data_IF_487336814505
#
_entry.id   IF_487336814505
#
_cell.length_a   1.000
_cell.length_b   1.000
_cell.length_c   1.000
_cell.angle_alpha   90.00
_cell.angle_beta   90.00
_cell.angle_gamma   90.00
#
_symmetry.space_group_name_H-M   'P 1'
#
loop_
_entity.id
_entity.type
_entity.pdbx_description
1 polymer ?
#
# COMPACT_ATOMS: atom_id res chain seq x y z
N UNK A 1 19.80 4.31 -6.51
CA UNK A 1 18.63 3.22 -7.90
C UNK A 1 17.78 4.19 -7.90
N UNK A 2 17.69 5.13 -9.27
CA UNK A 2 16.34 5.55 -9.92
C UNK A 2 15.01 4.38 -9.61
N UNK A 3 13.83 5.18 -10.24
CA UNK A 3 12.50 4.51 -9.87
C UNK A 3 12.95 3.88 -11.73
N UNK A 4 13.34 4.69 -12.49
CA UNK A 4 13.64 3.88 -14.09
C UNK A 4 13.95 2.82 -13.97
N UNK A 5 15.59 3.00 -13.50
CA UNK A 5 16.26 1.93 -13.36
C UNK A 5 15.47 0.67 -12.27
N UNK A 6 14.45 0.97 -11.85
CA UNK A 6 14.31 -0.70 -10.73
C UNK A 6 12.84 -1.03 -11.48
N UNK A 7 12.30 -0.25 -12.43
CA UNK A 7 11.77 -0.70 -13.39
C UNK A 7 11.95 -1.28 -14.55
N UNK A 8 13.41 -1.37 -15.01
CA UNK A 8 13.69 -1.90 -16.26
C UNK A 8 13.82 -3.07 -16.54
N UNK A 9 12.66 -3.72 -17.06
CA UNK A 9 12.25 -4.42 -17.86
C UNK A 9 11.17 -5.59 -16.94
N UNK A 10 10.88 -4.88 -16.64
CA UNK A 10 9.78 -5.78 -15.40
C UNK A 10 8.79 -6.24 -16.45
N UNK A 11 8.13 -7.27 -16.27
CA UNK A 11 7.00 -7.85 -17.01
C UNK A 11 5.95 -7.72 -16.43
N UNK A 12 4.86 -7.96 -17.04
CA UNK A 12 3.52 -8.13 -15.96
C UNK A 12 3.58 -9.17 -15.16
N UNK A 13 4.41 -10.59 -15.35
CA UNK A 13 4.16 -11.85 -14.88
C UNK A 13 5.44 -11.31 -13.41
N UNK A 14 6.42 -10.29 -13.65
CA UNK A 14 7.26 -10.11 -11.85
C UNK A 14 6.53 -9.17 -11.59
N UNK A 15 5.48 -8.24 -12.19
CA UNK A 15 4.31 -7.45 -10.94
C UNK A 15 3.75 -8.51 -10.01
N UNK A 16 3.07 -9.72 -10.85
CA UNK A 16 2.66 -10.33 -9.97
C UNK A 16 3.41 -10.93 -8.98
N UNK A 17 4.31 -11.38 -9.09
CA UNK A 17 5.04 -12.05 -8.51
C UNK A 17 5.48 -11.03 -7.16
N UNK A 18 5.72 -9.61 -7.37
CA UNK A 18 5.85 -8.70 -6.48
C UNK A 18 4.59 -8.43 -5.62
N UNK A 19 4.00 -7.96 -5.88
CA UNK A 19 2.59 -8.27 -5.27
C UNK A 19 2.12 -9.39 -4.76
N UNK A 20 2.03 -10.46 -5.22
CA UNK A 20 2.34 -11.56 -3.90
C UNK A 20 3.17 -11.84 -3.07
N UNK A 21 4.36 -11.53 -3.31
CA UNK A 21 5.87 -10.80 -2.49
C UNK A 21 5.33 -10.11 -0.95
N UNK A 22 5.12 -8.90 -1.34
CA UNK A 22 4.74 -7.81 -1.04
C UNK A 22 3.72 -8.37 0.29
N UNK A 23 2.16 -8.63 -0.27
CA UNK A 23 1.17 -9.19 0.37
C UNK A 23 1.22 -10.32 1.53
N UNK A 24 2.23 -10.91 1.22
CA UNK A 24 2.58 -12.91 1.90
C UNK A 24 3.52 -11.95 3.19
N UNK A 25 4.42 -10.95 2.62
CA UNK A 25 5.51 -10.40 3.89
C UNK A 25 4.68 -9.45 4.89
N UNK A 26 3.56 -8.67 4.46
CA UNK A 26 2.60 -8.06 5.55
C UNK A 26 2.29 -9.55 6.26
N UNK A 27 1.28 -10.50 5.72
CA UNK A 27 0.98 -11.30 6.26
C UNK A 27 1.90 -12.02 7.64
N UNK A 28 2.66 -12.24 7.05
CA UNK A 28 4.03 -12.91 8.08
C UNK A 28 4.24 -11.88 9.31
N UNK A 29 4.80 -10.09 8.89
CA UNK A 29 4.59 -9.30 9.80
C UNK A 29 3.24 -9.46 10.91
N UNK A 30 2.05 -10.07 10.66
CA UNK A 30 0.75 -9.78 11.34
C UNK A 30 0.49 -11.28 12.16
N UNK A 31 1.32 -12.00 11.77
CA UNK A 31 0.91 -13.81 11.97
C UNK A 31 0.88 -13.86 12.88
N UNK A 32 1.34 -13.47 14.22
CA UNK A 32 1.33 -13.47 15.66
C UNK A 32 0.39 -12.76 16.27
N UNK A 33 -0.31 -11.71 15.78
CA UNK A 33 -1.32 -10.71 16.06
C UNK A 33 -2.68 -11.18 16.33
N UNK A 34 -3.02 -10.75 17.46
CA UNK A 34 -4.55 -10.72 17.29
C UNK A 34 -5.34 -9.60 18.18
N UNK A 35 -6.63 -9.17 18.18
CA UNK A 35 -7.51 -8.47 17.99
C UNK A 35 -6.82 -7.12 18.70
N UNK A 36 -6.73 -7.15 19.77
CA UNK A 36 -6.01 -6.30 20.92
C UNK A 36 -4.93 -5.55 20.26
N UNK A 37 -3.71 -6.00 19.72
CA UNK A 37 -2.70 -5.25 18.67
C UNK A 37 -2.97 -4.78 17.59
N UNK A 38 -4.52 -5.24 16.95
CA UNK A 38 -5.02 -3.71 15.62
C UNK A 38 -5.11 -2.69 16.08
N UNK A 39 -6.03 -2.53 17.26
CA UNK A 39 -6.18 -1.49 18.17
C UNK A 39 -5.35 -0.76 19.29
N UNK A 40 -4.22 -1.51 19.33
CA UNK A 40 -3.29 -1.01 19.86
C UNK A 40 -2.73 0.63 19.54
N UNK A 41 -2.53 1.42 20.45
CA UNK A 41 -2.06 2.68 19.76
C UNK A 41 -0.73 2.61 20.33
N UNK A 42 -0.05 2.66 19.39
CA UNK A 42 1.72 2.84 19.18
C UNK A 42 2.16 4.24 19.88
N UNK A 43 3.19 3.76 20.19
CA UNK A 43 4.12 5.11 20.94
C UNK A 43 4.79 5.42 19.31
N UNK A 44 4.53 6.51 18.97
CA UNK A 44 5.59 7.47 17.96
C UNK A 44 5.43 8.97 17.95
N UNK A 45 6.61 9.63 18.75
CA UNK A 45 6.51 11.04 18.94
C UNK A 45 6.92 11.63 17.95
N UNK A 46 7.31 11.15 16.39
CA UNK A 46 7.40 11.70 15.17
C UNK A 46 5.87 11.67 14.38
N UNK A 47 4.78 11.13 14.98
CA UNK A 47 3.71 11.03 14.03
C UNK A 47 2.90 12.37 13.55
N UNK A 48 3.17 12.70 12.37
CA UNK A 48 2.63 13.73 11.64
C UNK A 48 1.76 13.64 10.07
N UNK A 49 0.85 13.50 10.33
CA UNK A 49 -0.24 12.35 9.54
C UNK A 49 -1.61 14.45 8.94
N UNK A 50 -0.92 15.12 8.23
CA UNK A 50 -1.10 16.42 7.85
C UNK A 50 -2.19 15.78 7.03
N UNK A 51 -3.07 15.14 6.72
CA UNK A 51 -4.19 14.23 6.10
C UNK A 51 -4.94 13.64 6.57
N UNK A 52 -5.10 13.68 7.77
CA UNK A 52 -6.19 13.13 9.04
C UNK A 52 -7.46 13.76 8.76
N UNK A 53 -8.16 13.23 8.99
CA UNK A 53 -10.21 14.09 8.76
C UNK A 53 -10.44 14.51 9.54
N UNK A 54 -9.89 14.51 11.37
CA UNK A 54 -10.02 15.21 11.96
C UNK A 54 -8.44 15.78 12.35
N UNK A 55 -8.17 16.91 12.71
CA UNK A 55 -7.43 17.75 13.53
C UNK A 55 -6.96 17.29 14.61
N UNK A 56 -7.04 16.85 15.35
CA UNK A 56 -7.06 16.31 16.76
C UNK A 56 -6.07 14.93 16.03
N UNK A 57 -6.60 14.20 15.34
CA UNK A 57 -5.62 13.03 14.94
C UNK A 57 -4.51 13.24 14.01
N UNK A 58 -3.95 14.21 13.99
CA UNK A 58 -2.83 15.05 12.94
C UNK A 58 -1.49 14.33 13.43
N UNK A 59 -1.85 14.42 14.71
CA UNK A 59 -0.03 13.72 15.47
C UNK A 59 -0.77 12.67 16.65
N UNK A 60 -1.33 11.71 15.87
CA UNK A 60 -1.80 10.64 16.44
C UNK A 60 -1.34 9.26 15.72
N UNK A 61 -0.66 8.52 16.73
CA UNK A 61 0.34 7.42 15.88
C UNK A 61 -0.93 6.84 15.11
N UNK A 62 -0.24 6.09 14.23
CA UNK A 62 -1.43 5.12 13.08
C UNK A 62 -1.37 3.68 13.63
N UNK A 63 -2.78 3.29 14.52
CA UNK A 63 -2.44 1.84 14.52
C UNK A 63 -2.48 0.22 13.58
N UNK A 64 -2.37 -0.56 14.07
CA UNK A 64 -2.23 -1.50 12.92
C UNK A 64 -3.45 -1.50 12.37
N UNK A 65 -4.34 -1.72 12.29
CA UNK A 65 -5.67 -1.29 11.57
C UNK A 65 -4.97 -0.19 10.59
N UNK A 66 -5.43 0.76 10.72
CA UNK A 66 -5.05 2.65 10.18
C UNK A 66 -4.17 1.72 8.90
N UNK A 67 -2.73 1.49 9.13
CA UNK A 67 -1.88 1.52 8.55
C UNK A 67 -2.05 0.29 6.96
N UNK A 68 -2.82 -0.77 7.90
CA UNK A 68 -3.33 -1.38 6.57
C UNK A 68 -4.43 -1.03 5.64
N UNK A 69 -5.19 -0.33 6.28
CA UNK A 69 -6.12 0.09 5.21
C UNK A 69 -5.68 1.75 4.34
N UNK A 70 -4.75 2.46 4.58
CA UNK A 70 -3.86 3.31 3.97
C UNK A 70 -2.88 2.35 2.43
N UNK A 71 -2.12 1.64 3.30
CA UNK A 71 -1.23 0.67 1.94
C UNK A 71 -1.87 0.17 1.31
N UNK A 72 -3.29 -0.67 1.48
CA UNK A 72 -3.62 -1.39 0.70
C UNK A 72 -4.55 -0.33 -0.43
N UNK A 73 -5.07 0.91 0.30
CA UNK A 73 -6.02 1.96 -0.31
C UNK A 73 -4.99 2.67 -1.50
N UNK A 74 -3.72 2.64 -1.22
CA UNK A 74 -2.58 3.85 -1.83
C UNK A 74 -2.31 2.80 -3.18
N UNK A 75 -1.98 1.35 -2.46
CA UNK A 75 -1.59 0.08 -3.82
C UNK A 75 -2.47 -0.15 -4.91
N UNK A 76 -3.78 -0.21 -4.43
CA UNK A 76 -5.18 -0.10 -4.85
C UNK A 76 -4.92 0.85 -6.12
N UNK A 77 -5.46 2.41 -5.90
CA UNK A 77 -5.27 3.44 -6.56
C UNK A 77 -3.92 3.62 -7.64
N UNK A 78 -2.67 2.97 -6.88
CA UNK A 78 -1.60 2.65 -7.94
C UNK A 78 -2.17 2.04 -9.14
N UNK A 79 -2.09 0.38 -8.78
CA UNK A 79 -2.68 -0.42 -10.08
C UNK A 79 -3.78 -0.32 -10.13
N UNK A 80 -4.95 0.71 -10.27
CA UNK A 80 -5.88 0.76 -11.26
C UNK A 80 -5.51 1.84 -12.24
N UNK A 81 -4.86 3.11 -11.54
CA UNK A 81 -4.46 3.67 -12.49
C UNK A 81 -3.26 3.59 -13.70
N UNK A 82 -2.55 2.49 -13.07
CA UNK A 82 -1.39 1.46 -13.65
C UNK A 82 -2.39 0.76 -15.19
N UNK A 83 -3.69 0.55 -14.87
CA UNK A 83 -4.32 -0.34 -15.86
C UNK A 83 -4.85 0.73 -16.67
N UNK A 84 -5.06 1.39 -16.25
CA UNK A 84 -5.71 2.89 -17.19
C UNK A 84 -4.88 3.12 -18.35
N UNK A 85 -3.40 3.55 -17.69
CA UNK A 85 -2.10 4.08 -18.42
C UNK A 85 -2.11 3.31 -19.44
N UNK A 86 -1.40 1.76 -18.76
CA UNK A 86 -1.77 0.43 -19.96
C UNK A 86 -2.57 0.35 -21.25
N UNK A 87 -3.80 1.03 -21.16
CA UNK A 87 -4.77 0.84 -21.81
C UNK A 87 -4.92 1.99 -23.20
N UNK A 88 -3.92 3.45 -22.35
CA UNK A 88 -3.72 4.13 -22.95
C UNK A 88 -4.50 5.32 -22.38
N UNK A 89 -5.05 5.70 -21.46
CA UNK A 89 -5.84 6.80 -20.74
C UNK A 89 -5.34 7.56 -20.13
N UNK A 90 -5.09 8.66 -20.37
CA UNK A 90 -4.47 10.27 -19.77
C UNK A 90 -4.73 10.06 -18.65
N UNK A 91 -3.52 10.24 -17.57
CA UNK A 91 -3.60 10.80 -16.20
C UNK A 91 -4.48 11.54 -16.08
N UNK A 92 -5.34 11.28 -15.04
CA UNK A 92 -6.39 12.13 -14.31
C UNK A 92 -6.67 12.76 -12.59
N UNK A 93 -5.52 11.78 -12.56
CA UNK A 93 -5.20 12.61 -10.83
C UNK A 93 -5.56 11.10 -9.92
N UNK A 94 -6.09 11.67 -8.65
CA UNK A 94 -6.71 10.27 -7.89
C UNK A 94 -7.42 9.45 -8.23
N UNK A 95 -8.03 8.23 -7.45
CA UNK A 95 -9.31 7.66 -7.66
C UNK A 95 -9.13 6.68 -6.44
N UNK A 96 -8.46 7.12 -5.09
CA UNK A 96 -8.45 6.52 -4.27
C UNK A 96 -9.60 6.09 -3.50
N UNK A 97 -9.83 5.42 -2.81
CA UNK A 97 -10.78 4.69 -1.86
C UNK A 97 -10.53 4.36 -0.88
N UNK A 98 -10.38 4.75 0.56
CA UNK A 98 -10.16 4.14 1.92
C UNK A 98 -10.80 3.80 2.92
N UNK A 99 -11.10 2.26 3.51
CA UNK A 99 -11.66 2.15 4.54
C UNK A 99 -11.64 2.82 5.55
N UNK A 100 -12.90 3.26 6.40
CA UNK A 100 -12.65 4.12 7.68
C UNK A 100 -11.43 3.18 8.46
N UNK A 101 -10.74 3.50 8.83
CA UNK A 101 -9.79 2.58 9.87
C UNK A 101 -10.17 2.33 10.72
N UNK A 102 -11.21 2.85 11.70
CA UNK A 102 -11.70 3.32 12.73
C UNK A 102 -12.65 1.86 12.85
N UNK A 103 -13.17 1.19 12.13
CA UNK A 103 -13.92 0.24 11.95
C UNK A 103 -13.08 -0.99 11.85
N UNK A 104 -12.39 -1.05 11.44
CA UNK A 104 -11.11 -2.02 11.42
C UNK A 104 -10.43 -2.23 12.82
N UNK A 105 -10.99 -2.99 13.59
CA UNK A 105 -10.60 -3.52 15.03
C UNK A 105 -10.26 -5.20 14.92
N UNK A 106 -10.47 -6.18 13.96
CA UNK A 106 -10.18 -7.67 14.32
C UNK A 106 -8.79 -7.85 13.21
N UNK A 107 -8.05 -8.68 13.70
CA UNK A 107 -6.90 -9.10 12.68
C UNK A 107 -7.28 -10.04 11.59
N UNK A 108 -8.80 -10.93 11.48
CA UNK A 108 -9.14 -11.23 10.77
C UNK A 108 -9.71 -10.21 9.73
N UNK A 109 -10.56 -8.97 9.85
CA UNK A 109 -10.63 -7.80 8.92
C UNK A 109 -9.03 -7.53 8.38
N UNK A 110 -8.20 -7.22 9.04
CA UNK A 110 -7.06 -6.98 8.45
C UNK A 110 -6.43 -7.77 7.51
N UNK A 111 -6.59 -9.20 7.84
CA UNK A 111 -6.14 -10.19 6.90
C UNK A 111 -6.99 -10.14 5.76
N UNK A 112 -8.24 -10.57 5.70
CA UNK A 112 -9.43 -10.16 4.56
C UNK A 112 -8.85 -8.83 3.90
N UNK A 113 -8.88 -7.50 4.16
CA UNK A 113 -8.59 -6.33 3.54
C UNK A 113 -7.06 -6.65 2.90
N UNK A 114 -5.68 -7.05 2.95
CA UNK A 114 -4.80 -7.75 2.33
C UNK A 114 -4.85 -8.42 1.63
N UNK A 115 -5.70 -9.35 1.68
CA UNK A 115 -6.23 -10.27 0.85
C UNK A 115 -6.83 -10.09 -0.04
N UNK A 116 -7.71 -9.19 0.15
CA UNK A 116 -8.79 -8.63 -0.81
C UNK A 116 -7.74 -7.95 -2.32
N UNK A 117 -7.39 -6.74 -1.30
CA UNK A 117 -6.07 -5.97 -2.01
C UNK A 117 -5.61 -6.85 -3.12
N UNK A 118 -4.73 -7.94 -2.51
CA UNK A 118 -3.70 -8.98 -3.60
C UNK A 118 -4.91 -9.32 -4.50
N UNK A 119 -6.11 -9.56 -4.68
CA UNK A 119 -6.87 -10.07 -5.49
C UNK A 119 -6.96 -9.10 -6.49
N UNK A 120 -7.45 -7.51 -5.83
CA UNK A 120 -7.75 -6.84 -6.80
C UNK A 120 -6.67 -6.01 -8.07
N UNK A 121 -5.52 -6.12 -7.25
CA UNK A 121 -3.99 -5.89 -7.68
C UNK A 121 -3.88 -6.83 -9.00
N UNK A 122 -3.95 -8.03 -8.42
CA UNK A 122 -3.54 -9.25 -9.71
C UNK A 122 -4.79 -9.12 -10.42
N UNK A 123 -5.97 -9.00 -10.46
CA UNK A 123 -6.92 -8.73 -11.35
C UNK A 123 -6.78 -7.27 -12.71
N UNK A 124 -5.91 -5.93 -11.67
CA UNK A 124 -5.97 -4.98 -13.01
C UNK A 124 -4.87 -5.30 -13.61
N UNK A 125 -3.92 -6.04 -13.27
CA UNK A 125 -2.91 -6.25 -13.99
C UNK A 125 -3.67 -7.35 -15.40
N UNK A 126 -4.72 -8.10 -14.99
CA UNK A 126 -5.19 -8.77 -15.85
C UNK A 126 -5.96 -7.88 -17.01
N UNK A 127 -6.31 -6.83 -17.06
CA UNK A 127 -6.84 -5.76 -17.51
C UNK A 127 -6.02 -5.16 -18.77
N UNK A 128 -4.49 -5.09 -18.37
CA UNK A 128 -3.60 -5.06 -19.06
C UNK A 128 -3.82 -5.77 -20.68
N UNK A 129 -3.87 -4.39 -21.87
CA UNK A 129 -3.34 -5.25 -23.36
C UNK A 129 -2.23 -6.01 -23.51
N UNK A 130 -2.07 -6.99 -24.13
CA UNK A 130 -1.28 -7.78 -24.62
C UNK A 130 0.27 -6.61 -25.10
N UNK A 131 -0.13 -5.90 -25.68
CA UNK A 131 0.82 -4.59 -26.00
C UNK A 131 0.63 -3.35 -25.22
N UNK A 132 0.81 -2.89 -24.09
CA UNK A 132 0.91 -1.86 -23.30
C UNK A 132 1.00 -0.76 -23.96
N UNK A 133 0.31 0.60 -23.97
CA UNK A 133 0.73 1.90 -24.14
C UNK A 133 1.82 2.38 -23.55
N UNK A 134 3.57 1.90 -23.17
CA UNK A 134 4.37 2.41 -22.56
C UNK A 134 5.00 3.60 -22.40
N UNK A 135 4.50 4.27 -23.52
CA UNK A 135 4.98 5.64 -23.94
C UNK A 135 3.70 6.38 -23.38
N UNK A 136 2.80 6.11 -23.16
CA UNK A 136 1.72 6.99 -22.15
C UNK A 136 2.07 7.31 -20.80
N UNK A 137 2.42 8.33 -20.85
CA UNK A 137 3.59 8.71 -19.44
C UNK A 137 3.26 10.01 -18.53
N UNK A 138 3.00 10.12 -17.58
CA UNK A 138 3.01 11.87 -16.77
C UNK A 138 4.04 11.83 -15.86
N UNK A 139 4.43 13.07 -15.73
CA UNK A 139 5.18 13.84 -14.50
C UNK A 139 4.39 13.61 -13.47
N UNK A 140 4.11 13.27 -12.28
CA UNK A 140 3.33 13.72 -11.11
C UNK A 140 4.05 14.84 -9.90
N UNK A 141 5.08 15.27 -10.25
CA UNK A 141 6.36 15.97 -9.64
C UNK A 141 7.04 15.98 -10.36
N UNK A 142 8.06 17.41 -10.19
CA UNK A 142 9.17 17.54 -11.07
C UNK A 142 10.21 16.48 -10.67
N UNK A 143 10.54 15.60 -9.57
CA UNK A 143 11.47 14.89 -9.24
C UNK A 143 11.36 13.53 -9.37
N UNK A 144 9.77 13.17 -9.74
CA UNK A 144 9.55 11.59 -10.02
C UNK A 144 10.00 11.24 -11.26
N UNK A 145 10.43 12.08 -12.56
CA UNK A 145 10.42 11.96 -13.56
C UNK A 145 9.40 11.38 -14.21
N UNK A 146 9.24 11.00 -15.70
CA UNK A 146 7.86 10.22 -16.37
C UNK A 146 7.55 8.94 -15.77
N UNK A 147 6.61 8.87 -15.55
CA UNK A 147 5.50 7.33 -14.93
C UNK A 147 4.80 7.00 -15.87
N UNK A 148 5.35 5.78 -16.55
CA UNK A 148 4.16 5.16 -17.12
C UNK A 148 3.85 3.93 -16.18
N UNK A 149 2.53 3.50 -17.02
CA UNK A 149 2.08 2.23 -15.85
C UNK A 149 2.59 0.83 -15.56
N UNK A 150 3.81 0.28 -15.61
CA UNK A 150 4.92 -0.10 -14.75
C UNK A 150 5.21 0.61 -14.02
N UNK A 151 5.79 1.58 -14.03
CA UNK A 151 6.45 2.49 -13.06
C UNK A 151 5.03 3.27 -12.27
N UNK A 152 4.29 3.26 -12.52
CA UNK A 152 2.84 3.72 -11.88
C UNK A 152 2.30 2.29 -10.81
N UNK A 153 2.25 1.21 -11.51
CA UNK A 153 1.97 -0.12 -10.87
C UNK A 153 3.12 0.18 -9.48
N UNK A 154 4.49 0.29 -9.82
CA UNK A 154 5.49 -0.32 -8.58
C UNK A 154 5.40 1.05 -7.39
N UNK A 155 5.15 2.15 -7.93
CA UNK A 155 4.68 2.86 -7.52
C UNK A 155 4.16 2.47 -5.94
N UNK A 156 3.06 1.82 -6.04
CA UNK A 156 2.38 1.75 -4.94
C UNK A 156 2.84 0.24 -4.44
N UNK A 157 3.47 -0.69 -4.81
CA UNK A 157 4.29 -1.59 -4.08
C UNK A 157 5.45 -0.77 -3.09
N UNK A 158 6.00 0.29 -3.90
CA UNK A 158 7.16 0.91 -3.24
C UNK A 158 6.27 1.42 -1.89
N UNK A 159 5.47 2.02 -1.79
CA UNK A 159 4.70 2.69 -0.59
C UNK A 159 3.99 1.57 0.32
N UNK A 160 4.09 0.46 0.20
CA UNK A 160 3.65 -0.79 0.72
C UNK A 160 4.87 -1.10 1.46
N UNK A 161 6.36 -0.98 0.86
CA UNK A 161 7.41 -1.11 1.46
C UNK A 161 8.34 -0.30 2.33
N UNK A 162 7.82 0.99 2.12
CA UNK A 162 7.90 2.52 2.95
C UNK A 162 6.88 1.94 4.12
N UNK A 163 6.35 1.20 4.32
CA UNK A 163 5.65 1.15 5.91
C UNK A 163 5.61 -0.48 6.22
N UNK A 164 6.42 -1.27 5.68
CA UNK A 164 6.58 -2.29 6.33
C UNK A 164 7.32 -1.99 7.95
N UNK A 165 8.19 -1.39 8.12
CA UNK A 165 9.13 -1.02 9.09
C UNK A 165 8.03 -0.50 10.18
N UNK A 166 6.89 0.73 9.74
CA UNK A 166 6.30 1.02 10.66
C UNK A 166 5.61 -0.28 10.84
N UNK A 167 5.11 -1.72 10.26
CA UNK A 167 4.30 -2.70 10.92
C UNK A 167 5.03 -3.18 11.46
N UNK A 168 5.98 -3.77 11.39
CA UNK A 168 6.93 -4.23 12.26
C UNK A 168 6.85 -3.35 13.91
N UNK A 169 7.29 -2.47 13.48
CA UNK A 169 7.02 -1.74 14.80
C UNK A 169 6.31 -1.42 15.79
N UNK A 170 5.05 -1.55 15.04
CA UNK A 170 3.68 -1.28 16.07
C UNK A 170 3.37 -3.17 16.83
N UNK A 171 3.56 -3.81 15.73
CA UNK A 171 3.33 -5.46 16.11
C UNK A 171 4.41 -5.49 17.62
N UNK A 172 5.79 -4.93 17.14
CA UNK A 172 6.80 -5.26 18.27
C UNK A 172 6.18 -4.55 20.16
N UNK A 173 5.90 -2.99 19.62
CA UNK A 173 5.61 -2.66 20.81
C UNK A 173 4.21 -2.96 21.22
N UNK A 174 3.38 -3.44 20.49
CA UNK A 174 2.16 -4.14 21.04
C UNK A 174 2.42 -5.89 21.85
N UNK A 175 2.79 -6.83 21.09
CA UNK A 175 3.64 -7.63 21.35
C UNK A 175 4.37 -7.16 22.91
N UNK A 176 4.99 -6.20 23.12
CA UNK A 176 6.22 -5.98 24.51
C UNK A 176 5.29 -5.57 25.48
N UNK A 177 4.23 -5.01 25.09
CA UNK A 177 2.82 -4.79 26.02
C UNK A 177 2.32 -5.74 26.38
N UNK A 178 1.60 -7.21 25.81
CA UNK A 178 1.03 -8.45 26.29
C UNK A 178 2.11 -9.21 26.91
N UNK A 179 3.34 -8.91 26.63
CA UNK A 179 4.03 -9.88 27.71
C UNK A 179 4.32 -9.30 29.10
N UNK A 180 4.35 -7.73 29.18
CA UNK A 180 4.58 -7.23 30.14
C UNK A 180 3.42 -7.01 31.29
N UNK A 181 1.95 -7.26 30.94
CA UNK A 181 0.59 -7.83 31.78
C UNK A 181 0.41 -8.99 31.76
#
# INVERSE_FOLDING_TARGET
MTMVDLCAGLTRDDLRALTNEMVDTMQALIAQCGDADVVFQPSDPAADDPYASDTADANVAWTLGHVIVHTTASAEESAFLAAELARGVENHGRSRYETPWETVTTIAQCRARLEESRRMRLASLDLWPEEPHLDNSYTPWPSAGPINCVRRFVLGLRHDDDHLEQIADIVQQACSTRVAA
#
